data_IF_230719978556
#
_entry.id   IF_230719978556
#
_cell.length_a   1.000
_cell.length_b   1.000
_cell.length_c   1.000
_cell.angle_alpha   90.00
_cell.angle_beta   90.00
_cell.angle_gamma   90.00
#
_symmetry.space_group_name_H-M   'P 1'
#
loop_
_entity.id
_entity.type
_entity.pdbx_description
1 polymer ?
#
# COMPACT_ATOMS: atom_id res chain seq x y z
N UNK A 1 -9.47 15.25 -14.11
CA UNK A 1 -9.64 14.13 -15.21
C UNK A 1 -9.75 12.65 -14.27
N UNK A 2 -10.15 12.42 -14.54
CA UNK A 2 -10.59 10.52 -13.39
C UNK A 2 -10.02 9.93 -14.05
N UNK A 3 -9.28 9.40 -13.11
CA UNK A 3 -8.18 8.13 -12.63
C UNK A 3 -9.68 6.72 -13.13
N UNK A 4 -9.39 5.92 -14.21
CA UNK A 4 -9.65 5.02 -14.76
C UNK A 4 -9.73 3.64 -14.41
N UNK A 5 -10.57 3.14 -13.52
CA UNK A 5 -10.44 1.62 -12.97
C UNK A 5 -10.67 0.84 -13.52
N UNK A 6 -9.92 -0.36 -13.78
CA UNK A 6 -9.77 -1.42 -15.07
C UNK A 6 -10.23 -2.80 -13.84
N UNK A 7 -11.34 -3.48 -13.80
CA UNK A 7 -11.18 -4.79 -13.40
C UNK A 7 -10.67 -5.89 -14.51
N UNK A 8 -9.57 -6.36 -14.08
CA UNK A 8 -9.21 -7.65 -14.79
C UNK A 8 -9.28 -8.74 -14.22
N UNK A 9 -9.86 -8.92 -12.89
CA UNK A 9 -9.83 -10.29 -12.16
C UNK A 9 -11.33 -10.80 -12.28
N UNK A 10 -11.23 -12.06 -12.62
CA UNK A 10 -12.49 -13.25 -12.46
C UNK A 10 -12.76 -13.48 -10.97
N UNK A 11 -11.97 -13.06 -10.39
CA UNK A 11 -12.59 -12.98 -8.66
C UNK A 11 -13.89 -12.24 -8.11
N UNK A 12 -14.43 -12.56 -7.52
CA UNK A 12 -15.55 -11.64 -6.49
C UNK A 12 -14.95 -11.00 -5.63
N UNK A 13 -14.44 -9.51 -5.95
CA UNK A 13 -14.47 -8.70 -5.34
C UNK A 13 -15.36 -8.16 -3.55
N UNK A 14 -14.55 -8.04 -2.91
CA UNK A 14 -15.34 -7.34 -1.74
C UNK A 14 -16.21 -6.10 -2.06
N UNK A 15 -17.58 -6.44 -1.78
CA UNK A 15 -18.52 -5.33 -1.52
C UNK A 15 -17.68 -4.03 -1.85
N UNK A 16 -17.74 -2.53 -2.21
CA UNK A 16 -17.41 -1.51 -2.40
C UNK A 16 -15.92 -1.43 -2.59
N UNK A 17 -15.32 -2.19 -3.74
CA UNK A 17 -14.35 -2.11 -3.79
C UNK A 17 -14.37 -0.82 -4.53
N UNK A 18 -14.46 -0.86 -5.83
CA UNK A 18 -14.21 0.20 -6.53
C UNK A 18 -14.28 1.86 -5.90
N UNK A 19 -15.54 1.80 -5.01
CA UNK A 19 -15.55 2.80 -4.45
C UNK A 19 -14.73 3.54 -3.60
N UNK A 20 -14.00 1.98 -3.37
CA UNK A 20 -13.42 2.61 -1.93
C UNK A 20 -11.56 3.17 -2.52
N UNK A 21 -11.21 2.58 -4.00
CA UNK A 21 -10.23 2.97 -4.45
C UNK A 21 -10.49 4.87 -4.70
N UNK A 22 -11.85 5.02 -5.44
CA UNK A 22 -12.10 6.06 -5.71
C UNK A 22 -12.10 7.05 -4.63
N UNK A 23 -12.33 6.88 -3.57
CA UNK A 23 -12.47 7.74 -2.19
C UNK A 23 -11.15 7.68 -1.58
N UNK A 24 -10.19 6.95 -1.80
CA UNK A 24 -8.83 6.88 -1.65
C UNK A 24 -7.97 7.92 -2.67
N UNK A 25 -7.87 7.29 -3.77
CA UNK A 25 -7.31 8.27 -4.66
C UNK A 25 -7.72 9.78 -4.39
N UNK A 26 -9.15 10.09 -4.43
CA UNK A 26 -9.77 11.47 -3.48
C UNK A 26 -9.45 11.84 -2.51
N UNK A 27 -8.56 10.97 -1.67
CA UNK A 27 -8.51 11.81 -0.74
C UNK A 27 -6.90 12.22 -0.20
N UNK A 28 -6.07 11.94 -1.85
CA UNK A 28 -4.97 12.48 -2.27
C UNK A 28 -4.64 13.44 -2.67
N UNK A 29 -3.96 15.02 -2.45
CA UNK A 29 -4.06 15.63 -3.33
C UNK A 29 -4.02 15.97 -4.87
N UNK A 30 -4.49 16.28 -5.58
CA UNK A 30 -4.19 16.14 -6.85
C UNK A 30 -3.29 16.43 -7.73
N UNK A 31 -2.48 17.02 -7.24
CA UNK A 31 -0.78 17.42 -7.84
C UNK A 31 -0.35 16.00 -7.86
N UNK A 32 -0.40 14.81 -6.70
CA UNK A 32 0.20 13.82 -6.47
C UNK A 32 -0.27 12.58 -7.52
N UNK A 33 -1.68 12.94 -8.24
CA UNK A 33 -2.39 12.06 -9.05
C UNK A 33 -2.00 12.46 -10.37
N UNK A 34 -1.56 13.60 -10.46
CA UNK A 34 -1.87 14.26 -12.19
C UNK A 34 -0.77 13.59 -13.28
N UNK A 35 -1.06 12.53 -14.13
CA UNK A 35 -0.68 12.49 -14.81
C UNK A 35 -0.64 10.61 -14.79
N UNK A 36 -1.81 9.99 -13.47
CA UNK A 36 -1.84 8.58 -13.46
C UNK A 36 -3.48 8.67 -14.52
N UNK A 37 -3.44 7.59 -15.27
CA UNK A 37 -4.25 7.59 -15.99
C UNK A 37 -5.51 6.62 -15.96
N UNK A 38 -5.21 5.22 -14.74
CA UNK A 38 -5.46 4.33 -14.64
C UNK A 38 -4.79 3.31 -13.74
N UNK A 39 -5.56 2.85 -12.89
CA UNK A 39 -5.75 1.53 -11.78
C UNK A 39 -6.45 0.21 -12.44
N UNK A 40 -5.75 -0.58 -12.62
CA UNK A 40 -6.03 -2.28 -13.20
C UNK A 40 -5.80 -3.29 -11.74
N UNK A 41 -7.13 -3.75 -11.47
CA UNK A 41 -6.57 -4.77 -11.08
C UNK A 41 -6.71 -6.19 -11.34
N UNK A 42 -5.92 -6.65 -11.10
CA UNK A 42 -5.34 -8.61 -11.62
C UNK A 42 -5.19 -9.36 -10.58
N UNK A 43 -5.48 -10.66 -11.16
CA UNK A 43 -5.16 -11.59 -9.89
C UNK A 43 -3.58 -11.65 -9.24
N UNK A 44 -2.86 -11.57 -10.27
CA UNK A 44 -1.62 -11.82 -10.15
C UNK A 44 -0.71 -10.88 -11.48
N UNK A 45 0.54 -10.25 -11.23
CA UNK A 45 1.36 -9.08 -11.81
C UNK A 45 2.34 -10.30 -12.33
N UNK A 46 2.35 -10.03 -14.17
CA UNK A 46 3.26 -10.37 -14.87
C UNK A 46 3.40 -9.96 -15.81
N UNK A 47 4.50 -9.15 -15.31
CA UNK A 47 5.44 -8.83 -16.07
C UNK A 47 6.60 -9.38 -16.32
N UNK A 48 7.10 -9.36 -18.11
CA UNK A 48 8.14 -9.70 -18.35
C UNK A 48 9.61 -9.52 -17.90
N UNK A 49 9.72 -7.99 -17.21
CA UNK A 49 11.15 -7.17 -16.75
C UNK A 49 11.27 -8.02 -15.44
N UNK A 50 10.10 -8.90 -14.83
CA UNK A 50 10.49 -9.34 -13.53
C UNK A 50 10.45 -10.79 -13.25
N UNK A 51 10.49 -11.35 -14.62
CA UNK A 51 11.02 -13.19 -14.80
C UNK A 51 12.49 -13.16 -14.50
N UNK A 52 12.59 -13.89 -13.15
CA UNK A 52 13.83 -14.09 -12.94
C UNK A 52 14.05 -13.80 -11.13
N UNK A 53 12.87 -12.91 -10.70
CA UNK A 53 13.32 -12.33 -9.51
C UNK A 53 12.13 -13.27 -8.95
N UNK A 54 12.31 -14.23 -7.70
CA UNK A 54 11.39 -15.22 -6.95
C UNK A 54 10.39 -14.79 -6.38
N UNK A 55 9.66 -13.14 -6.11
CA UNK A 55 8.94 -13.13 -5.82
C UNK A 55 7.82 -11.90 -6.58
N UNK A 56 8.07 -11.49 -7.75
CA UNK A 56 7.51 -11.15 -8.82
C UNK A 56 6.11 -11.35 -8.39
N UNK A 57 5.04 -12.71 -8.48
CA UNK A 57 3.72 -13.12 -8.25
C UNK A 57 3.60 -13.06 -6.70
N UNK A 58 4.54 -12.59 -6.04
CA UNK A 58 4.30 -12.46 -4.70
C UNK A 58 3.77 -10.57 -3.98
N UNK A 59 4.18 -9.78 -5.10
CA UNK A 59 3.91 -8.51 -5.40
C UNK A 59 2.56 -8.16 -4.92
N UNK A 60 2.20 -7.00 -4.22
CA UNK A 60 0.74 -6.36 -4.16
C UNK A 60 0.46 -5.67 -4.78
N UNK A 61 1.24 -4.80 -5.63
CA UNK A 61 0.75 -3.85 -6.83
C UNK A 61 2.51 -3.71 -7.67
N UNK A 62 2.41 -3.02 -8.76
CA UNK A 62 3.43 -2.20 -9.91
C UNK A 62 2.67 -1.14 -9.83
N UNK A 63 3.63 0.13 -9.79
CA UNK A 63 3.73 0.78 -10.81
C UNK A 63 4.52 0.84 -12.12
N UNK A 64 3.47 1.75 -13.42
CA UNK A 64 3.99 1.42 -14.83
C UNK A 64 4.18 2.85 -14.82
N UNK A 65 5.61 3.81 -14.87
CA UNK A 65 6.27 4.97 -15.48
C UNK A 65 5.18 5.17 -17.06
N UNK A 66 5.10 6.35 -16.87
CA UNK A 66 4.67 6.64 -18.42
C UNK A 66 5.91 6.75 -19.58
N UNK A 67 5.46 5.63 -20.37
CA UNK A 67 6.32 5.04 -21.76
C UNK A 67 5.54 5.64 -22.91
N UNK A 68 6.09 6.73 -23.41
CA UNK A 68 5.66 7.23 -24.35
C UNK A 68 4.50 7.63 -24.94
N UNK A 69 3.23 7.45 -25.46
CA UNK A 69 2.24 7.96 -25.41
C UNK A 69 1.24 7.15 -24.45
N UNK A 70 1.50 6.13 -23.80
CA UNK A 70 0.82 5.86 -23.06
C UNK A 70 0.88 6.39 -21.35
N UNK A 71 0.10 7.01 -20.71
CA UNK A 71 0.77 7.67 -19.25
C UNK A 71 0.78 6.62 -18.05
N UNK A 72 0.92 6.96 -17.41
CA UNK A 72 1.33 6.20 -16.05
C UNK A 72 0.44 5.90 -15.36
N UNK A 73 0.20 4.37 -14.92
CA UNK A 73 -0.70 3.89 -14.56
C UNK A 73 -0.49 2.74 -13.10
N UNK A 74 -1.66 2.26 -12.49
CA UNK A 74 -1.09 1.34 -11.52
C UNK A 74 -1.60 0.09 -11.96
N UNK A 75 -0.80 -1.23 -11.24
CA UNK A 75 -1.62 -2.35 -11.43
C UNK A 75 -1.90 -2.55 -10.11
N UNK A 76 -2.44 -3.41 -9.40
CA UNK A 76 -3.00 -3.87 -7.91
C UNK A 76 -3.34 -5.98 -7.95
N UNK A 77 -2.50 -6.43 -7.71
CA UNK A 77 -2.52 -7.65 -7.30
C UNK A 77 -3.56 -8.07 -6.12
N UNK A 78 -4.58 -8.51 -6.59
CA UNK A 78 -5.72 -9.44 -5.65
C UNK A 78 -5.57 -10.29 -4.91
N UNK A 79 -4.94 -11.41 -5.87
CA UNK A 79 -4.21 -12.69 -5.67
C UNK A 79 -3.47 -12.85 -4.51
N UNK A 80 -2.62 -11.58 -3.80
CA UNK A 80 -1.56 -11.44 -2.83
C UNK A 80 -2.65 -10.62 -1.42
N UNK A 81 -3.20 -9.74 -2.20
CA UNK A 81 -4.40 -9.11 -1.00
C UNK A 81 -4.75 -10.23 -0.47
N UNK A 82 -6.07 -10.92 -1.21
CA UNK A 82 -6.92 -11.99 -0.81
C UNK A 82 -6.53 -12.89 -1.56
N UNK A 83 -5.76 -14.15 -0.45
CA UNK A 83 -5.18 -15.26 -0.91
C UNK A 83 -6.24 -15.96 -1.01
N UNK A 84 -6.77 -16.44 -1.94
CA UNK A 84 -7.86 -17.54 -2.21
C UNK A 84 -6.91 -19.22 -1.58
N UNK A 85 -5.94 -19.66 -2.21
CA UNK A 85 -5.71 -20.63 -1.86
C UNK A 85 -5.08 -21.45 0.06
N UNK A 86 -5.82 -20.69 1.03
CA UNK A 86 -5.11 -20.34 2.08
C UNK A 86 -6.57 -21.27 2.72
N UNK A 87 -6.74 -22.08 3.69
CA UNK A 87 -7.58 -22.47 4.60
C UNK A 87 -8.64 -20.96 4.94
N UNK A 88 -9.86 -21.39 5.04
CA UNK A 88 -11.13 -20.95 5.54
C UNK A 88 -10.73 -19.44 6.62
N UNK A 89 -9.74 -20.07 7.89
CA UNK A 89 -9.68 -19.46 9.01
C UNK A 89 -8.14 -18.73 8.90
N UNK A 90 -7.19 -18.74 7.68
CA UNK A 90 -6.24 -18.11 7.28
C UNK A 90 -6.88 -16.65 6.56
N UNK A 91 -8.38 -17.17 5.78
CA UNK A 91 -8.81 -16.17 5.34
C UNK A 91 -9.04 -14.74 5.96
N UNK A 92 -9.61 -15.24 6.63
CA UNK A 92 -10.21 -13.80 7.75
C UNK A 92 -9.33 -13.12 8.02
N UNK A 93 -8.21 -13.01 8.15
CA UNK A 93 -7.27 -11.85 8.64
C UNK A 93 -7.24 -11.09 7.35
N UNK A 94 -7.33 -11.28 6.30
CA UNK A 94 -6.60 -10.67 4.88
C UNK A 94 -8.06 -9.69 4.38
N UNK A 95 -9.65 -10.61 4.78
CA UNK A 95 -10.48 -9.88 4.22
C UNK A 95 -10.54 -8.94 5.42
N UNK A 96 -10.22 -9.03 6.72
CA UNK A 96 -10.39 -7.98 7.90
C UNK A 96 -9.39 -6.78 6.83
N UNK A 97 -8.04 -7.08 7.20
CA UNK A 97 -7.13 -5.97 6.62
C UNK A 97 -7.43 -5.63 5.76
N UNK A 98 -8.15 -6.46 4.61
CA UNK A 98 -8.31 -5.52 2.77
C UNK A 98 -8.00 -4.37 2.94
N UNK A 99 -9.12 -3.91 3.40
CA UNK A 99 -9.13 -2.12 3.36
C UNK A 99 -7.94 -1.49 3.91
N UNK A 100 -7.10 -1.60 4.54
CA UNK A 100 -6.00 -1.17 4.91
C UNK A 100 -4.65 -1.52 4.13
N UNK A 101 -4.33 -2.70 3.33
CA UNK A 101 -3.93 -3.52 3.14
C UNK A 101 -3.81 -2.29 1.39
N UNK A 102 -4.92 -2.47 0.49
CA UNK A 102 -5.48 -1.79 -0.51
C UNK A 102 -4.72 0.20 -0.13
N UNK A 103 -5.54 0.56 0.98
CA UNK A 103 -4.75 1.59 0.73
C UNK A 103 -3.51 1.68 0.76
N UNK A 104 -2.72 1.02 1.85
CA UNK A 104 -0.98 1.08 1.73
C UNK A 104 -0.82 0.83 0.61
N UNK A 105 -0.93 0.02 -0.10
CA UNK A 105 -0.63 -0.54 -1.67
C UNK A 105 -0.93 0.72 -2.51
N UNK A 106 -2.50 1.69 -3.01
CA UNK A 106 -2.36 2.75 -3.58
C UNK A 106 -1.27 3.82 -3.00
N UNK A 107 -1.52 4.32 -1.96
CA UNK A 107 -0.43 5.10 -1.08
C UNK A 107 0.79 4.92 -1.60
N UNK A 108 1.77 3.72 -1.44
CA UNK A 108 2.67 3.17 -1.80
C UNK A 108 3.12 3.19 -3.37
N UNK A 109 2.12 2.77 -4.44
CA UNK A 109 2.09 3.10 -5.78
C UNK A 109 2.33 4.14 -6.01
N UNK A 110 1.26 5.31 -5.65
CA UNK A 110 1.11 7.01 -5.79
C UNK A 110 2.24 7.80 -4.92
N UNK A 111 2.89 7.26 -4.28
CA UNK A 111 4.28 7.91 -3.42
C UNK A 111 5.36 7.59 -4.48
N UNK A 112 5.35 6.13 -4.96
CA UNK A 112 6.25 6.17 -6.44
C UNK A 112 5.94 6.98 -7.80
N UNK A 113 4.97 7.30 -7.81
CA UNK A 113 4.48 8.09 -9.37
C UNK A 113 4.79 9.34 -8.97
N UNK A 114 4.79 10.00 -7.18
CA UNK A 114 4.52 11.55 -6.84
C UNK A 114 6.41 11.04 -7.06
N UNK A 115 6.96 10.72 -6.37
CA UNK A 115 8.30 10.74 -6.04
C UNK A 115 9.62 10.66 -7.70
N UNK A 116 8.95 9.70 -8.33
CA UNK A 116 8.96 9.72 -9.99
C UNK A 116 9.13 10.52 -11.34
N UNK A 117 7.96 11.48 -10.76
CA UNK A 117 7.12 12.15 -12.06
C UNK A 117 7.99 13.68 -11.07
N UNK A 118 7.30 13.98 -10.04
CA UNK A 118 7.43 15.36 -9.73
C UNK A 118 8.75 15.87 -8.50
N UNK A 119 9.33 14.98 -7.75
CA UNK A 119 10.25 14.90 -6.69
C UNK A 119 11.19 14.61 -7.37
N UNK A 120 12.36 15.09 -8.61
CA UNK A 120 13.30 14.61 -9.17
C UNK A 120 14.63 14.42 -8.25
N UNK A 121 14.73 15.13 -7.24
CA UNK A 121 15.85 15.57 -6.17
C UNK A 121 16.18 14.22 -5.44
N UNK A 122 15.53 13.51 -5.39
CA UNK A 122 16.07 12.15 -4.73
C UNK A 122 17.05 11.01 -5.28
N UNK A 123 18.11 10.60 -4.36
CA UNK A 123 18.71 9.50 -5.34
C UNK A 123 18.25 8.57 -4.95
N UNK A 124 18.71 7.28 -5.72
CA UNK A 124 18.23 5.74 -5.88
C UNK A 124 17.75 4.80 -4.38
N UNK A 125 18.96 5.25 -3.56
CA UNK A 125 19.10 4.48 -2.03
C UNK A 125 18.22 5.34 -1.29
N UNK A 126 17.40 6.24 -1.53
CA UNK A 126 16.98 7.21 -0.63
C UNK A 126 15.33 7.29 -1.37
N UNK A 127 14.91 6.64 -2.26
CA UNK A 127 13.43 6.87 -3.06
C UNK A 127 12.26 5.90 -2.20
N UNK A 128 13.13 4.60 -1.37
CA UNK A 128 12.42 3.36 -0.60
C UNK A 128 11.92 4.15 0.76
N UNK A 129 12.77 4.85 1.63
CA UNK A 129 12.43 5.55 2.74
C UNK A 129 11.64 6.77 2.49
N UNK A 130 11.32 7.46 1.48
CA UNK A 130 10.92 8.42 1.22
C UNK A 130 9.54 8.14 0.67
N UNK A 131 9.03 7.40 -0.09
CA UNK A 131 8.06 6.66 -0.74
C UNK A 131 7.57 5.51 0.79
N UNK A 132 7.91 5.04 1.60
CA UNK A 132 7.32 4.87 2.88
C UNK A 132 7.12 6.09 4.10
N UNK A 133 7.62 6.69 4.13
CA UNK A 133 7.32 8.12 4.60
C UNK A 133 6.31 8.59 4.01
N UNK A 134 6.01 8.77 2.41
CA UNK A 134 4.53 9.29 2.22
C UNK A 134 3.74 8.51 2.54
N UNK A 135 3.86 7.24 2.42
CA UNK A 135 2.72 6.06 2.88
C UNK A 135 2.25 6.24 3.73
N UNK A 136 3.18 5.88 5.34
CA UNK A 136 2.77 6.03 6.20
C UNK A 136 2.27 7.63 6.66
N UNK A 137 2.21 8.99 5.86
CA UNK A 137 1.95 9.89 6.13
C UNK A 137 0.73 9.98 5.59
N UNK A 138 0.13 9.49 4.44
CA UNK A 138 -1.25 9.52 3.53
C UNK A 138 -2.34 8.44 4.51
N UNK A 139 -1.97 7.78 5.56
CA UNK A 139 -2.51 6.33 6.04
C UNK A 139 -3.00 7.31 7.67
N UNK A 140 -1.69 7.82 7.99
CA UNK A 140 -2.36 8.42 9.42
C UNK A 140 -3.57 9.55 8.81
N UNK A 141 -2.97 10.23 7.70
CA UNK A 141 -4.23 11.58 7.21
C UNK A 141 -5.57 10.91 6.75
N UNK A 142 -5.46 9.79 5.99
CA UNK A 142 -7.06 8.49 5.52
C UNK A 142 -7.51 8.04 7.30
N UNK A 143 -6.90 7.36 7.70
CA UNK A 143 -7.35 6.59 9.01
C UNK A 143 -7.89 7.99 10.31
N UNK A 144 -7.27 9.36 10.13
CA UNK A 144 -8.18 10.23 11.17
C UNK A 144 -9.31 11.00 10.17
N UNK A 145 -9.39 10.61 9.30
CA UNK A 145 -10.57 11.42 8.49
C UNK A 145 -11.88 10.26 8.44
N UNK A 146 -10.97 8.77 8.69
CA UNK A 146 -12.25 7.86 8.49
C UNK A 146 -12.52 7.55 9.60
N UNK A 147 -12.02 7.41 10.79
CA UNK A 147 -12.36 7.08 12.03
C UNK A 147 -12.29 8.28 13.06
N UNK A 148 -12.71 8.98 12.58
CA UNK A 148 -12.50 10.41 13.37
C UNK A 148 -13.34 10.46 14.65
N UNK A 149 -14.57 9.35 14.81
CA UNK A 149 -14.96 9.29 16.09
C UNK A 149 -13.73 8.78 17.28
N UNK A 150 -13.13 7.37 16.56
CA UNK A 150 -11.96 6.77 17.40
C UNK A 150 -10.99 7.57 17.39
N UNK A 151 -10.59 8.23 16.48
CA UNK A 151 -9.39 9.22 16.76
C UNK A 151 -9.45 9.75 17.41
N UNK A 152 -10.66 10.60 17.55
CA UNK A 152 -11.06 11.82 18.68
C UNK A 152 -10.45 10.86 20.02
N UNK A 153 -11.21 9.69 20.53
CA UNK A 153 -11.37 9.07 21.50
C UNK A 153 -9.64 8.59 21.77
N UNK A 154 -9.10 8.26 20.87
CA UNK A 154 -7.75 7.61 21.04
C UNK A 154 -6.32 8.86 21.33
N UNK A 155 -7.03 9.66 20.61
CA UNK A 155 -5.79 10.99 20.45
C UNK A 155 -5.01 11.10 21.84
N UNK A 156 -5.33 11.42 22.51
CA UNK A 156 -5.13 11.51 24.14
C UNK A 156 -4.31 10.77 24.27
N UNK A 157 -4.51 9.46 23.92
CA UNK A 157 -3.60 8.19 24.46
C UNK A 157 -3.13 7.56 23.41
N UNK A 158 -2.41 8.21 22.29
CA UNK A 158 -1.42 8.16 21.49
C UNK A 158 -0.11 8.03 22.27
N UNK A 159 0.27 9.15 22.72
CA UNK A 159 1.41 9.37 23.21
C UNK A 159 1.69 7.89 24.20
N UNK A 160 0.83 7.78 25.27
CA UNK A 160 1.35 6.60 25.72
C UNK A 160 1.41 5.17 25.47
N UNK A 161 0.51 5.33 24.11
CA UNK A 161 0.79 3.83 23.38
C UNK A 161 1.76 3.76 22.47
N UNK A 162 2.46 4.90 21.73
CA UNK A 162 3.45 4.97 21.44
C UNK A 162 4.88 5.16 22.28
N UNK A 163 4.85 4.92 22.96
CA UNK A 163 5.69 4.99 24.72
C UNK A 163 5.76 3.59 24.68
N UNK A 164 4.59 2.77 25.26
CA UNK A 164 4.72 1.42 25.41
C UNK A 164 5.26 0.37 24.04
N UNK A 165 4.56 0.59 22.41
CA UNK A 165 5.24 0.55 21.62
C UNK A 165 6.38 0.60 21.18
N UNK A 166 7.47 1.72 21.69
CA UNK A 166 8.26 1.84 21.50
C UNK A 166 9.17 1.04 22.32
N UNK A 167 8.68 0.66 23.59
CA UNK A 167 9.28 -0.20 24.71
C UNK A 167 9.17 -1.72 24.51
N UNK A 168 8.23 -2.09 24.03
CA UNK A 168 8.08 -3.50 23.22
C UNK A 168 8.52 -4.12 21.73
N UNK A 169 9.38 -2.67 21.05
CA UNK A 169 9.99 -3.26 20.32
C UNK A 169 11.28 -3.11 20.55
N UNK A 170 12.26 -2.32 21.76
CA UNK A 170 13.34 -2.42 22.09
C UNK A 170 13.54 -3.98 22.88
N UNK A 171 12.48 -4.53 23.52
CA UNK A 171 12.36 -5.85 23.81
C UNK A 171 12.94 -7.05 23.20
N UNK A 172 11.61 -6.32 22.15
CA UNK A 172 11.50 -7.79 20.97
C UNK A 172 13.27 -7.60 20.01
N UNK A 173 13.38 -6.38 20.11
CA UNK A 173 15.25 -6.45 19.02
C UNK A 173 15.67 -6.82 20.20
N UNK A 174 15.96 -6.83 21.45
CA UNK A 174 17.02 -7.32 22.15
C UNK A 174 16.74 -8.56 22.42
N UNK A 175 15.68 -9.33 22.22
CA UNK A 175 15.19 -10.62 22.34
C UNK A 175 15.89 -11.58 21.01
N UNK A 176 15.63 -10.91 20.07
CA UNK A 176 15.90 -11.18 18.49
C UNK A 176 18.00 -11.17 18.40
N UNK A 177 18.34 -10.24 19.67
CA UNK A 177 20.01 -10.40 19.17
C UNK A 177 20.28 -11.38 20.27
N UNK A 178 19.76 -11.76 21.49
CA UNK A 178 19.92 -12.35 22.26
C UNK A 178 20.01 -14.26 21.29
N UNK A 179 18.59 -14.41 20.94
CA UNK A 179 18.56 -15.36 19.96
C UNK A 179 19.48 -16.02 19.08
N UNK A 180 20.30 -14.55 18.44
CA UNK A 180 21.01 -14.64 17.42
C UNK A 180 22.56 -14.79 17.78
N UNK A 181 22.79 -14.69 18.96
CA UNK A 181 24.02 -14.82 19.99
C UNK A 181 23.88 -16.06 20.32
N UNK A 182 23.09 -17.03 20.27
CA UNK A 182 22.86 -18.39 21.18
C UNK A 182 22.86 -19.38 20.43
N UNK A 183 23.33 -18.54 19.04
CA UNK A 183 23.53 -19.94 18.04
C UNK A 183 24.40 -20.08 17.37
#
# INVERSE_FOLDING_TARGET
MAIKIENQSERKLPKDTISQIEGLLESLPREHTRGLERVRLVEFISEPRLRGMMQATELPGLYHPRQGPKGAWLEIALGVLLPANKPIHKRIIPRMSFKGNLAATIFSLVGQHYHFTLKHSLKKTQLEPAIRAYTEKQLKAWNEKKYSFRAKLFKPIQPTLERWAKGLQKRAAAEKKKGASSR
#
